data_IF_907029096524
#
_entry.id   IF_907029096524
#
_cell.length_a   1.000
_cell.length_b   1.000
_cell.length_c   1.000
_cell.angle_alpha   90.00
_cell.angle_beta   90.00
_cell.angle_gamma   90.00
#
_symmetry.space_group_name_H-M   'P 1'
#
loop_
_entity.id
_entity.type
_entity.pdbx_description
1 polymer ?
#
# COMPACT_ATOMS: atom_id res chain seq x y z
N UNK A 1 -18.92 -15.25 -3.28
CA UNK A 1 -18.33 -13.81 -3.32
C UNK A 1 -16.71 -14.02 -3.46
N UNK A 2 -16.63 -13.34 -5.13
CA UNK A 2 -14.91 -13.59 -5.42
C UNK A 2 -14.50 -11.82 -4.88
N UNK A 3 -13.12 -12.46 -3.96
CA UNK A 3 -12.24 -11.19 -3.73
C UNK A 3 -11.73 -10.98 -4.95
N UNK A 4 -11.41 -9.52 -5.32
CA UNK A 4 -11.28 -9.11 -6.76
C UNK A 4 -9.93 -7.83 -5.89
N UNK A 5 -8.44 -8.71 -6.06
CA UNK A 5 -7.54 -7.60 -5.78
C UNK A 5 -6.66 -6.90 -6.93
N UNK A 6 -7.10 -5.60 -6.49
CA UNK A 6 -7.08 -4.71 -6.94
C UNK A 6 -7.89 -4.20 -8.47
N UNK A 7 -7.44 -3.09 -9.36
CA UNK A 7 -8.44 -3.02 -10.89
C UNK A 7 -8.37 -3.73 -11.68
N UNK A 8 -7.08 -4.61 -11.84
CA UNK A 8 -7.12 -5.55 -13.01
C UNK A 8 -7.73 -6.80 -12.71
N UNK A 9 -7.81 -7.39 -11.41
CA UNK A 9 -8.29 -8.43 -10.58
C UNK A 9 -9.93 -8.03 -11.44
N UNK A 10 -10.48 -7.15 -10.87
CA UNK A 10 -11.78 -6.09 -11.12
C UNK A 10 -12.12 -5.95 -12.47
N UNK A 11 -11.67 -5.77 -13.38
CA UNK A 11 -11.40 -6.00 -14.99
C UNK A 11 -12.04 -7.17 -15.25
N UNK A 12 -11.19 -8.18 -14.96
CA UNK A 12 -11.15 -9.36 -14.94
C UNK A 12 -12.68 -10.12 -14.72
N UNK A 13 -13.25 -10.05 -13.51
CA UNK A 13 -14.50 -10.31 -12.81
C UNK A 13 -15.41 -9.83 -13.82
N UNK A 14 -15.61 -8.74 -14.33
CA UNK A 14 -16.57 -8.06 -14.93
C UNK A 14 -16.54 -8.81 -16.21
N UNK A 15 -15.71 -8.76 -17.32
CA UNK A 15 -15.24 -9.81 -18.06
C UNK A 15 -16.49 -11.04 -18.11
N UNK A 16 -15.93 -11.79 -16.89
CA UNK A 16 -16.61 -12.81 -16.65
C UNK A 16 -17.89 -12.79 -16.26
N UNK A 17 -18.52 -11.91 -15.50
CA UNK A 17 -19.82 -11.42 -15.28
C UNK A 17 -20.64 -11.35 -16.74
N UNK A 18 -19.68 -10.85 -17.41
CA UNK A 18 -20.36 -9.93 -18.81
C UNK A 18 -20.78 -11.16 -20.21
N UNK A 19 -19.38 -12.43 -19.95
CA UNK A 19 -19.57 -13.24 -20.67
C UNK A 19 -20.77 -14.57 -19.93
N UNK A 20 -21.47 -13.92 -18.54
CA UNK A 20 -22.12 -14.90 -18.15
C UNK A 20 -21.27 -15.97 -17.61
N UNK A 21 -19.93 -16.35 -17.91
CA UNK A 21 -19.04 -17.60 -17.18
C UNK A 21 -18.87 -17.26 -15.79
N UNK A 22 -19.25 -15.95 -14.98
CA UNK A 22 -19.47 -15.94 -13.96
C UNK A 22 -20.55 -15.35 -13.66
N UNK A 23 -21.25 -15.49 -12.16
CA UNK A 23 -22.31 -15.18 -11.43
C UNK A 23 -22.22 -14.76 -10.10
N UNK A 24 -20.75 -14.58 -9.76
CA UNK A 24 -20.86 -14.53 -8.37
C UNK A 24 -20.32 -13.13 -7.52
N UNK A 25 -20.88 -12.36 -6.85
CA UNK A 25 -21.00 -10.76 -6.26
C UNK A 25 -19.54 -10.56 -6.13
N UNK A 26 -18.74 -9.54 -6.39
CA UNK A 26 -17.28 -9.39 -6.13
C UNK A 26 -16.78 -8.33 -4.86
N UNK A 27 -16.03 -8.92 -3.92
CA UNK A 27 -15.36 -7.64 -2.89
C UNK A 27 -13.98 -6.85 -3.64
N UNK A 28 -14.09 -6.01 -3.49
CA UNK A 28 -12.68 -4.98 -3.97
C UNK A 28 -12.34 -4.80 -3.19
N UNK A 29 -10.88 -5.38 -3.32
CA UNK A 29 -9.60 -5.20 -2.37
C UNK A 29 -8.46 -4.06 -3.01
N UNK A 30 -8.77 -2.50 -2.63
CA UNK A 30 -7.76 -1.74 -2.74
C UNK A 30 -6.46 -2.15 -2.52
N UNK A 31 -5.68 -2.61 -3.08
CA UNK A 31 -4.18 -2.84 -2.03
C UNK A 31 -3.66 -1.68 -2.08
N UNK A 32 -3.65 -0.97 -3.34
CA UNK A 32 -2.92 0.64 -3.65
C UNK A 32 -4.12 1.82 -4.43
N UNK A 33 -4.10 2.50 -3.82
CA UNK A 33 -4.90 3.60 -4.55
C UNK A 33 -4.18 4.33 -5.00
N UNK A 34 -4.28 4.05 -6.95
CA UNK A 34 -3.63 4.00 -7.88
C UNK A 34 -3.28 5.51 -8.20
N UNK A 35 -4.62 5.80 -8.32
CA UNK A 35 -5.04 7.52 -8.77
C UNK A 35 -4.56 8.13 -7.51
N UNK A 36 -3.95 8.37 -6.70
CA UNK A 36 -3.00 9.14 -5.64
C UNK A 36 -1.62 8.68 -5.91
N UNK A 37 -1.10 8.09 -6.38
CA UNK A 37 0.39 7.76 -6.70
C UNK A 37 0.76 9.25 -7.29
N UNK A 38 2.25 9.29 -6.16
CA UNK A 38 3.05 10.25 -7.08
C UNK A 38 4.03 10.01 -8.26
N UNK A 39 4.42 10.84 -8.80
CA UNK A 39 5.07 10.50 -10.33
C UNK A 39 4.34 9.39 -10.90
N UNK A 40 3.15 9.51 -11.31
CA UNK A 40 2.36 9.10 -12.29
C UNK A 40 1.96 10.10 -13.61
N UNK A 41 1.75 9.80 -14.61
CA UNK A 41 1.05 10.77 -15.98
C UNK A 41 -0.02 11.20 -15.21
N UNK A 42 -0.56 12.44 -15.71
CA UNK A 42 -1.98 12.89 -15.53
C UNK A 42 -2.91 12.03 -16.44
N UNK A 43 -2.41 11.40 -17.94
CA UNK A 43 -3.27 10.08 -18.67
C UNK A 43 -3.27 9.30 -17.59
N UNK A 44 -2.47 8.51 -17.18
CA UNK A 44 -2.70 7.23 -15.92
C UNK A 44 -2.98 7.37 -14.92
N UNK A 45 -3.45 8.75 -14.26
CA UNK A 45 -4.37 9.15 -13.23
C UNK A 45 -5.85 9.08 -13.33
N UNK A 46 -5.85 9.69 -14.90
CA UNK A 46 -7.13 9.42 -15.36
C UNK A 46 -7.99 8.16 -15.69
N UNK A 47 -7.35 7.12 -16.12
CA UNK A 47 -7.12 5.64 -16.26
C UNK A 47 -7.04 5.08 -15.16
N UNK A 48 -6.36 5.32 -13.84
CA UNK A 48 -6.38 4.80 -12.92
C UNK A 48 -7.61 5.02 -11.88
N UNK A 49 -8.14 6.39 -12.30
CA UNK A 49 -9.22 7.19 -11.32
C UNK A 49 -10.79 5.99 -12.48
N UNK A 50 -10.68 6.39 -13.18
CA UNK A 50 -11.65 5.30 -13.93
C UNK A 50 -11.97 3.88 -13.96
N UNK A 51 -10.99 3.04 -13.85
CA UNK A 51 -10.45 1.67 -13.22
C UNK A 51 -11.15 1.55 -11.36
N UNK A 52 -10.72 2.05 -11.06
CA UNK A 52 -10.67 2.14 -9.26
C UNK A 52 -12.34 2.59 -9.26
N UNK A 53 -12.91 3.88 -9.73
CA UNK A 53 -14.25 3.94 -9.95
C UNK A 53 -15.46 2.94 -10.09
N UNK A 54 -15.05 1.99 -11.42
CA UNK A 54 -15.75 0.82 -12.00
C UNK A 54 -15.15 -0.13 -10.98
N UNK A 55 -14.39 -0.55 -9.94
CA UNK A 55 -14.03 -1.62 -9.79
C UNK A 55 -14.93 -1.55 -7.90
N UNK A 56 -14.87 0.19 -7.72
CA UNK A 56 -15.96 0.18 -6.86
C UNK A 56 -17.72 0.12 -6.98
N UNK A 57 -17.71 0.32 -7.93
CA UNK A 57 -19.12 0.17 -8.42
C UNK A 57 -19.66 -0.74 -8.91
N UNK A 58 -18.60 -1.54 -9.11
CA UNK A 58 -19.05 -3.53 -9.67
C UNK A 58 -19.17 -4.17 -8.36
N UNK A 59 -18.65 -3.87 -7.19
CA UNK A 59 -17.81 -4.53 -5.60
C UNK A 59 -19.68 -4.33 -4.79
N UNK A 60 -19.69 -5.18 -4.40
CA UNK A 60 -21.00 -5.70 -3.67
C UNK A 60 -20.12 -4.66 -2.15
N UNK A 61 -18.61 -4.67 -1.85
CA UNK A 61 -17.88 -3.88 -1.01
C UNK A 61 -16.58 -3.47 -1.30
N UNK A 62 -16.41 -2.61 -0.53
CA UNK A 62 -14.95 -2.47 -1.00
C UNK A 62 -14.11 -2.50 0.10
N UNK A 63 -12.81 -3.17 0.06
CA UNK A 63 -11.54 -3.14 1.16
C UNK A 63 -10.75 -1.80 1.08
N UNK A 64 -10.27 -1.31 2.05
CA UNK A 64 -9.23 -0.27 2.10
C UNK A 64 -8.53 -0.92 3.43
N UNK A 65 -7.05 -0.86 2.80
CA UNK A 65 -5.80 -1.29 3.77
C UNK A 65 -5.73 -0.32 4.99
N UNK A 66 -5.92 1.03 4.74
CA UNK A 66 -6.19 1.46 6.06
C UNK A 66 -7.14 3.05 5.59
N UNK A 67 -7.55 3.71 7.29
CA UNK A 67 -8.10 5.07 6.70
C UNK A 67 -8.07 6.01 5.93
N UNK A 68 -6.52 6.40 5.53
CA UNK A 68 -6.14 7.21 5.05
C UNK A 68 -7.11 6.47 3.26
N UNK A 69 -6.51 5.67 2.69
CA UNK A 69 -7.27 4.87 1.46
C UNK A 69 -8.24 4.88 1.50
N UNK A 70 -9.43 4.41 2.83
CA UNK A 70 -10.12 4.62 2.80
C UNK A 70 -10.85 5.84 2.02
N UNK A 71 -10.44 6.93 2.96
CA UNK A 71 -10.88 8.80 2.27
C UNK A 71 -10.35 8.94 1.22
N UNK A 72 -9.01 8.47 0.35
CA UNK A 72 -9.06 8.34 -1.13
C UNK A 72 -9.90 7.91 -2.08
N UNK A 73 -10.47 6.73 -1.73
CA UNK A 73 -11.35 6.03 -2.62
C UNK A 73 -12.60 6.51 -2.19
N UNK A 74 -13.42 7.12 -1.65
CA UNK A 74 -14.12 8.38 -1.12
C UNK A 74 -14.62 9.40 -1.83
N UNK A 75 -13.12 9.73 -2.05
CA UNK A 75 -12.75 11.15 -2.90
C UNK A 75 -13.17 10.47 -4.37
N UNK A 76 -13.11 9.25 -4.81
CA UNK A 76 -12.96 8.62 -6.25
C UNK A 76 -14.33 8.56 -6.53
N UNK A 77 -15.26 7.94 -5.46
CA UNK A 77 -16.79 7.38 -5.20
C UNK A 77 -17.32 7.19 -4.00
N UNK A 78 -18.48 8.07 -4.21
CA UNK A 78 -18.92 8.24 -2.21
C UNK A 78 -19.85 6.90 -2.23
N UNK A 79 -19.09 5.70 -1.98
CA UNK A 79 -20.13 4.70 -1.70
C UNK A 79 -20.06 4.30 -0.24
N UNK A 80 -21.59 3.90 0.05
CA UNK A 80 -21.28 3.54 1.35
C UNK A 80 -21.02 2.47 1.72
N UNK A 81 -20.21 1.76 1.20
CA UNK A 81 -19.77 0.09 1.23
C UNK A 81 -18.12 -0.07 1.87
N UNK A 82 -17.47 1.31 1.57
CA UNK A 82 -15.92 0.98 1.73
C UNK A 82 -15.83 0.59 3.50
N UNK A 83 -15.05 -0.23 3.77
CA UNK A 83 -14.43 -0.42 4.88
C UNK A 83 -12.74 -0.86 5.49
N UNK A 84 -12.35 -0.30 6.41
CA UNK A 84 -10.97 -0.69 6.52
C UNK A 84 -10.77 -1.92 7.09
N UNK A 85 -9.65 -3.04 6.63
CA UNK A 85 -9.44 -3.60 6.94
C UNK A 85 -7.70 -3.96 6.35
N UNK A 86 -7.01 -3.64 7.86
CA UNK A 86 -5.71 -3.31 7.38
C UNK A 86 -5.15 -5.24 7.53
N UNK A 87 -3.67 -4.86 6.78
CA UNK A 87 -3.30 -6.80 6.60
C UNK A 87 -2.70 -6.74 8.08
N UNK A 88 -3.50 -8.14 7.84
CA UNK A 88 -2.44 -8.73 9.23
C UNK A 88 -1.19 -8.57 9.33
N UNK A 89 -0.55 -8.50 10.71
CA UNK A 89 0.76 -8.91 10.92
C UNK A 89 0.73 -10.77 10.56
N UNK A 90 1.82 -10.80 10.58
CA UNK A 90 2.55 -12.50 10.23
C UNK A 90 2.84 -13.11 11.58
N UNK A 91 2.47 -13.83 11.99
CA UNK A 91 2.56 -14.24 13.56
C UNK A 91 3.49 -14.96 13.58
N UNK A 92 4.77 -15.42 12.46
CA UNK A 92 5.56 -15.64 12.87
C UNK A 92 6.73 -14.33 12.85
N UNK A 93 6.20 -12.85 12.06
CA UNK A 93 6.97 -11.72 12.49
C UNK A 93 6.69 -11.40 13.71
N UNK A 94 5.37 -11.31 14.51
CA UNK A 94 5.35 -11.23 15.60
C UNK A 94 5.63 -12.06 16.57
N UNK A 95 6.25 -13.14 16.72
CA UNK A 95 6.78 -14.17 17.17
C UNK A 95 8.23 -13.60 17.43
N UNK A 96 8.58 -12.83 16.32
CA UNK A 96 9.94 -12.56 15.59
C UNK A 96 10.21 -10.90 16.93
N UNK A 97 9.40 -10.49 16.78
CA UNK A 97 9.36 -8.88 17.90
C UNK A 97 9.12 -9.27 19.04
N UNK A 98 8.42 -10.36 19.42
CA UNK A 98 7.83 -10.32 21.28
C UNK A 98 9.50 -11.07 21.12
N UNK A 99 9.89 -12.12 20.79
CA UNK A 99 11.21 -12.71 21.14
C UNK A 99 12.48 -11.59 21.28
N UNK A 100 12.65 -10.78 20.10
CA UNK A 100 13.71 -9.82 20.39
C UNK A 100 13.58 -8.60 21.00
N UNK A 101 12.20 -8.37 21.54
CA UNK A 101 12.02 -7.23 22.49
C UNK A 101 12.55 -7.42 23.98
N UNK A 102 13.27 -8.25 24.41
CA UNK A 102 13.56 -8.56 25.70
C UNK A 102 15.07 -8.37 25.61
N UNK A 103 15.88 -8.33 24.76
CA UNK A 103 17.20 -7.92 24.37
C UNK A 103 17.82 -6.95 24.61
N UNK A 104 18.41 -6.60 25.94
CA UNK A 104 19.69 -5.15 26.14
C UNK A 104 20.37 -5.39 25.64
N UNK A 105 20.16 -5.60 23.54
CA UNK A 105 21.65 -5.70 22.65
C UNK A 105 20.77 -3.86 22.65
N UNK A 106 22.31 -3.11 22.24
CA UNK A 106 22.07 -1.96 22.00
C UNK A 106 21.93 -1.88 20.30
N UNK A 107 20.59 -1.06 19.85
CA UNK A 107 20.56 -0.83 18.44
C UNK A 107 21.56 0.01 17.92
N UNK A 108 22.33 -0.33 16.73
CA UNK A 108 23.35 0.04 16.35
C UNK A 108 22.57 0.79 14.77
N UNK A 109 20.95 0.07 14.31
CA UNK A 109 21.14 0.30 12.70
C UNK A 109 19.88 1.17 12.50
N UNK A 110 19.62 2.41 11.69
CA UNK A 110 18.65 2.81 11.40
C UNK A 110 18.07 2.43 10.09
N UNK A 111 16.97 1.48 9.77
CA UNK A 111 17.16 0.79 8.77
C UNK A 111 15.86 1.39 7.73
N UNK A 112 15.82 1.75 6.37
CA UNK A 112 14.80 1.65 5.55
C UNK A 112 15.12 1.23 4.63
N UNK A 113 13.94 0.66 4.81
CA UNK A 113 13.64 -0.83 3.46
C UNK A 113 12.20 -0.39 2.91
N UNK A 114 12.09 -0.05 2.06
CA UNK A 114 11.59 0.32 0.87
C UNK A 114 11.77 0.09 -0.77
N UNK A 115 10.76 -0.19 -1.60
CA UNK A 115 11.19 -0.30 -2.95
C UNK A 115 11.69 1.38 -3.16
N UNK A 116 12.62 1.66 -4.64
CA UNK A 116 12.91 2.69 -4.96
C UNK A 116 12.17 3.67 -6.15
N UNK A 117 10.79 3.90 -5.88
CA UNK A 117 10.19 4.25 -6.92
C UNK A 117 9.90 5.76 -5.93
N UNK A 118 9.77 6.61 -6.66
CA UNK A 118 8.86 8.38 -6.07
C UNK A 118 8.13 8.54 -5.01
N UNK A 119 7.24 7.50 -5.24
CA UNK A 119 6.05 7.24 -4.35
C UNK A 119 6.81 6.75 -2.84
N UNK A 120 7.53 6.30 -3.05
CA UNK A 120 8.15 6.30 -1.76
C UNK A 120 9.20 7.14 -1.22
N UNK A 121 9.25 8.46 -1.79
CA UNK A 121 9.81 9.72 -1.31
C UNK A 121 11.30 9.17 -0.47
N UNK A 122 11.94 8.34 -1.18
CA UNK A 122 13.21 7.57 -0.43
C UNK A 122 14.60 8.92 0.00
N UNK A 123 14.26 10.22 -1.22
CA UNK A 123 15.43 11.23 -0.83
C UNK A 123 14.85 12.03 0.54
N UNK A 124 13.97 12.04 1.45
CA UNK A 124 13.47 12.27 2.50
C UNK A 124 14.19 11.59 3.72
N UNK A 125 14.57 10.25 3.37
CA UNK A 125 15.28 9.58 4.56
C UNK A 125 16.59 9.89 3.88
N UNK A 126 17.49 9.59 2.75
CA UNK A 126 18.74 10.29 2.86
C UNK A 126 19.24 11.70 3.45
N UNK A 127 18.43 13.02 2.56
CA UNK A 127 17.96 14.17 3.09
C UNK A 127 18.40 13.97 4.95
N UNK A 128 17.30 13.58 5.83
CA UNK A 128 17.42 13.62 7.12
C UNK A 128 18.67 13.02 7.59
N UNK A 129 19.74 11.82 6.78
CA UNK A 129 20.18 11.06 7.51
C UNK A 129 21.79 12.34 7.16
N UNK A 130 21.78 13.00 5.69
CA UNK A 130 22.83 13.98 5.70
C UNK A 130 22.58 15.16 6.62
N UNK A 131 21.53 15.54 7.28
CA UNK A 131 21.36 16.49 8.36
C UNK A 131 22.06 15.68 9.61
N UNK A 132 21.59 14.88 9.85
CA UNK A 132 21.98 14.09 11.51
C UNK A 132 23.46 13.58 11.02
N UNK A 133 24.12 13.86 10.20
CA UNK A 133 25.18 12.71 9.93
C UNK A 133 26.26 12.94 11.49
N UNK A 134 26.74 13.64 11.78
CA UNK A 134 27.77 13.97 12.72
C UNK A 134 26.81 13.73 14.48
N UNK A 135 25.91 13.60 14.70
CA UNK A 135 25.12 12.96 15.66
C UNK A 135 24.99 11.60 15.41
N UNK A 136 24.88 11.04 14.20
CA UNK A 136 24.63 9.51 14.38
C UNK A 136 26.40 8.74 14.21
N UNK A 137 27.37 9.35 13.62
CA UNK A 137 28.44 8.74 14.26
C UNK A 137 28.85 9.30 15.15
N UNK A 138 28.44 10.42 16.41
CA UNK A 138 29.03 10.52 17.46
C UNK A 138 28.19 9.12 18.39
N UNK A 139 26.42 9.23 18.17
CA UNK A 139 25.93 8.12 19.00
C UNK A 139 26.13 6.38 18.47
N UNK A 140 27.27 6.28 17.31
CA UNK A 140 27.71 5.32 16.62
C UNK A 140 26.62 4.28 15.83
N UNK A 141 25.42 5.47 15.71
CA UNK A 141 24.45 4.43 14.50
C UNK A 141 24.73 4.35 13.54
N UNK A 142 24.42 3.33 12.81
CA UNK A 142 24.96 3.22 10.98
C UNK A 142 23.68 3.16 10.85
N UNK A 143 23.07 4.20 9.31
CA UNK A 143 21.66 4.21 8.69
C UNK A 143 22.37 3.37 7.56
N UNK A 144 20.93 2.39 7.07
CA UNK A 144 20.92 1.42 5.86
C UNK A 144 19.64 1.70 5.51
N UNK A 145 19.81 1.69 4.32
CA UNK A 145 19.16 1.61 2.59
C UNK A 145 19.27 0.35 2.06
N UNK A 146 18.27 -0.31 1.98
CA UNK A 146 17.62 -1.88 1.39
C UNK A 146 16.51 -1.42 -0.09
N UNK A 147 16.60 -1.62 -1.15
CA UNK A 147 15.93 -1.55 -1.87
C UNK A 147 15.85 -1.95 -3.14
N UNK A 148 14.72 -2.30 -4.08
CA UNK A 148 14.73 -2.96 -5.30
C UNK A 148 15.10 -1.57 -6.57
N UNK A 149 15.46 -1.59 -7.21
CA UNK A 149 14.41 0.04 -8.34
C UNK A 149 13.45 -0.69 -8.53
N UNK A 150 12.72 -0.07 -8.95
CA UNK A 150 11.17 -0.56 -9.94
C UNK A 150 11.45 -0.29 -11.45
#
# INVERSE_FOLDING_TARGET
>A
MCLVIDWTGSMSHRELIQSGKLKVPSVFFAFCCYTFLSGVSSLDQAFYREQERLSIDSSVLTIAICSGDEKKLKQIRMSRNIRVLPPPLRKDVEGLVKNYGSSTARRYFITCCLRLHPSKNVKVFVDAIEILKEFLVEMGLVPVLCGSAA
#
